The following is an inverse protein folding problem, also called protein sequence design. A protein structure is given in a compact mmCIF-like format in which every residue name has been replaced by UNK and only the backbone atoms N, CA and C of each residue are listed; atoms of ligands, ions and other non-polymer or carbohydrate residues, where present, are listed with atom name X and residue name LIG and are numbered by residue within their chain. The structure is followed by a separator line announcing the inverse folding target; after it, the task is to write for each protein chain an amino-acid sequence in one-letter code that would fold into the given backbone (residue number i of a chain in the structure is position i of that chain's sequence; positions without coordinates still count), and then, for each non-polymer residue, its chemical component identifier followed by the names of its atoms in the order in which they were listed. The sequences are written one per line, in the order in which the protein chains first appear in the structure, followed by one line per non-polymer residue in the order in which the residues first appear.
data_IF_251305775758
#
_entry.id   IF_251305775758
#
_cell.length_a   1.000
_cell.length_b   1.000
_cell.length_c   1.000
_cell.angle_alpha   90.00
_cell.angle_beta   90.00
_cell.angle_gamma   90.00
#
_symmetry.space_group_name_H-M   'P 1'
#
loop_
_entity.id
_entity.type
_entity.pdbx_description
1 polymer ?
#
# COMPACT_ATOMS: atom_id res chain seq x y z
N UNK A 1 4.57 -50.09 4.48
CA UNK A 1 4.88 -48.32 4.35
C UNK A 1 4.98 -47.88 3.19
N UNK A 2 3.72 -47.03 3.11
CA UNK A 2 3.90 -46.13 1.56
C UNK A 2 4.25 -45.01 1.67
N UNK A 3 5.15 -44.87 1.19
CA UNK A 3 5.68 -43.08 1.23
C UNK A 3 5.32 -42.43 -0.10
N UNK A 4 4.53 -41.29 0.15
CA UNK A 4 3.89 -40.20 -0.67
C UNK A 4 4.71 -39.02 -1.12
N UNK A 5 5.73 -39.50 -1.93
CA UNK A 5 6.12 -37.97 -2.88
C UNK A 5 5.86 -37.25 -2.97
N UNK A 6 6.42 -35.85 -2.09
CA UNK A 6 5.51 -34.75 -1.83
C UNK A 6 5.54 -33.90 -3.74
N UNK A 7 4.49 -33.65 -4.62
CA UNK A 7 4.75 -32.93 -5.70
C UNK A 7 5.56 -31.26 -5.36
N UNK A 8 6.26 -31.47 -5.82
CA UNK A 8 7.22 -30.00 -5.54
C UNK A 8 6.26 -28.99 -6.06
N UNK A 9 5.95 -27.84 -5.78
CA UNK A 9 5.00 -26.74 -5.64
C UNK A 9 5.72 -25.77 -7.25
N UNK A 10 5.31 -25.55 -8.11
CA UNK A 10 5.79 -25.22 -9.31
C UNK A 10 6.11 -23.55 -8.75
N UNK A 11 6.88 -23.00 -9.35
CA UNK A 11 7.22 -21.30 -8.98
C UNK A 11 6.13 -21.11 -10.12
N UNK A 12 5.14 -19.58 -9.47
CA UNK A 12 4.55 -19.19 -10.39
C UNK A 12 5.04 -18.61 -11.11
N UNK A 13 4.36 -18.49 -12.62
CA UNK A 13 4.81 -18.21 -14.22
C UNK A 13 4.21 -16.91 -14.46
N UNK A 14 5.11 -15.79 -13.73
CA UNK A 14 4.91 -14.49 -14.79
C UNK A 14 4.18 -13.53 -16.41
N UNK A 15 3.46 -13.62 -16.38
CA UNK A 15 2.87 -13.46 -18.01
C UNK A 15 3.99 -12.25 -18.75
N UNK A 16 4.85 -11.52 -18.34
CA UNK A 16 5.34 -10.91 -18.97
C UNK A 16 7.16 -11.05 -19.19
N UNK A 17 7.32 -12.45 -19.14
CA UNK A 17 8.53 -12.74 -18.68
C UNK A 17 9.05 -14.33 -19.07
N UNK A 18 7.56 -14.74 -19.59
CA UNK A 18 7.36 -16.04 -19.76
C UNK A 18 8.05 -16.32 -21.16
N UNK A 19 8.23 -15.06 -22.41
CA UNK A 19 8.97 -15.67 -23.78
C UNK A 19 9.94 -16.44 -23.57
N UNK A 20 9.70 -17.52 -24.83
CA UNK A 20 10.71 -18.60 -24.81
C UNK A 20 11.48 -17.86 -26.25
N UNK A 21 13.01 -17.63 -26.24
CA UNK A 21 13.86 -17.82 -27.14
C UNK A 21 13.53 -16.25 -28.20
N UNK A 22 13.55 -15.03 -27.27
CA UNK A 22 13.60 -13.59 -27.90
C UNK A 22 11.75 -13.08 -28.92
N UNK A 23 10.90 -14.59 -28.28
CA UNK A 23 9.64 -13.83 -28.38
C UNK A 23 8.82 -13.32 -27.46
N UNK A 24 7.74 -12.71 -27.64
CA UNK A 24 6.79 -12.00 -27.52
C UNK A 24 6.22 -12.39 -25.87
N UNK A 25 6.34 -11.81 -25.09
CA UNK A 25 6.03 -12.60 -23.37
C UNK A 25 4.12 -12.26 -23.96
N UNK A 26 3.40 -13.48 -22.72
CA UNK A 26 2.34 -13.52 -22.77
C UNK A 26 1.43 -12.27 -22.63
N UNK A 27 2.06 -11.15 -21.80
CA UNK A 27 1.61 -10.12 -21.69
C UNK A 27 1.63 -9.19 -22.84
N UNK A 28 2.43 -9.09 -23.55
CA UNK A 28 2.86 -8.23 -24.60
C UNK A 28 1.76 -8.86 -25.85
N UNK A 29 1.38 -9.91 -26.37
CA UNK A 29 0.78 -11.12 -26.98
C UNK A 29 -0.93 -10.21 -26.38
N UNK A 30 -1.22 -10.21 -25.27
CA UNK A 30 -2.60 -9.73 -24.94
C UNK A 30 -2.34 -7.89 -25.43
N UNK A 31 -1.60 -7.29 -24.63
CA UNK A 31 -1.55 -5.54 -24.97
C UNK A 31 -1.96 -6.18 -26.64
N UNK A 32 -0.57 -6.18 -27.56
CA UNK A 32 -0.61 -6.49 -28.89
C UNK A 32 -2.31 -6.25 -29.54
N UNK A 33 -2.83 -7.83 -28.90
CA UNK A 33 -4.02 -8.01 -29.36
C UNK A 33 -5.33 -6.84 -28.83
N UNK A 34 -5.12 -6.78 -27.76
CA UNK A 34 -6.12 -5.40 -27.06
C UNK A 34 -6.02 -4.31 -27.98
N UNK A 35 -4.65 -3.37 -28.35
CA UNK A 35 -4.46 -2.45 -29.03
C UNK A 35 -4.50 -2.43 -30.46
N UNK A 36 -5.07 -3.53 -31.15
CA UNK A 36 -6.06 -3.86 -32.28
C UNK A 36 -6.94 -3.04 -32.07
N UNK A 37 -7.22 -1.88 -33.38
CA UNK A 37 -8.40 -1.69 -33.64
C UNK A 37 -9.83 -1.34 -32.95
N UNK A 38 -10.43 -3.06 -32.76
CA UNK A 38 -12.06 -2.98 -32.46
C UNK A 38 -11.85 -3.77 -31.70
N UNK A 39 -10.64 -4.35 -30.86
CA UNK A 39 -10.43 -5.67 -30.43
C UNK A 39 -10.66 -5.50 -28.72
N UNK A 40 -10.45 -3.74 -28.21
CA UNK A 40 -10.84 -4.17 -26.88
C UNK A 40 -12.12 -3.88 -26.57
N UNK A 41 -12.74 -2.85 -28.18
CA UNK A 41 -14.54 -2.65 -28.35
C UNK A 41 -15.16 -4.08 -28.08
N UNK A 42 -14.53 -4.85 -28.77
CA UNK A 42 -15.25 -6.49 -28.36
C UNK A 42 -15.22 -6.83 -26.78
N UNK A 43 -13.97 -6.64 -26.42
CA UNK A 43 -13.56 -7.15 -25.14
C UNK A 43 -14.39 -6.89 -23.99
N UNK A 44 -14.60 -5.17 -24.13
CA UNK A 44 -15.31 -4.74 -23.10
C UNK A 44 -16.70 -4.36 -23.32
N UNK A 45 -17.58 -5.33 -24.22
CA UNK A 45 -18.74 -5.48 -24.60
C UNK A 45 -20.21 -4.40 -25.43
N UNK A 46 -19.22 -3.78 -26.23
CA UNK A 46 -19.87 -2.76 -26.63
C UNK A 46 -21.06 -3.19 -27.06
N UNK A 47 -21.50 -4.27 -27.18
CA UNK A 47 -23.10 -4.44 -27.91
C UNK A 47 -23.68 -5.42 -26.87
N UNK A 48 -24.77 -5.20 -25.69
CA UNK A 48 -25.74 -6.04 -25.24
C UNK A 48 -26.17 -6.95 -25.59
N UNK A 49 -26.37 -6.66 -27.13
CA UNK A 49 -27.19 -7.76 -28.20
C UNK A 49 -26.71 -8.38 -29.20
N UNK A 50 -25.06 -8.36 -28.87
CA UNK A 50 -24.05 -8.85 -30.18
C UNK A 50 -22.79 -8.73 -30.06
N UNK A 51 -22.61 -9.56 -29.19
CA UNK A 51 -21.18 -9.49 -28.29
C UNK A 51 -20.60 -10.77 -28.41
N UNK A 52 -19.10 -11.17 -28.99
CA UNK A 52 -18.71 -12.37 -29.21
C UNK A 52 -18.69 -12.81 -27.58
N UNK A 53 -18.92 -14.02 -27.25
CA UNK A 53 -18.85 -14.68 -25.85
C UNK A 53 -17.23 -14.81 -25.33
N UNK A 54 -16.69 -14.19 -24.57
CA UNK A 54 -15.42 -14.34 -23.55
C UNK A 54 -14.59 -15.07 -23.57
N UNK A 55 -15.23 -16.25 -24.46
CA UNK A 55 -14.96 -17.92 -24.21
C UNK A 55 -14.12 -17.67 -25.80
N UNK A 56 -14.81 -17.10 -26.47
CA UNK A 56 -14.42 -17.12 -28.23
C UNK A 56 -13.54 -16.21 -28.80
N UNK A 57 -13.37 -15.46 -27.68
CA UNK A 57 -12.21 -13.93 -27.82
C UNK A 57 -11.18 -14.53 -26.84
N UNK A 58 -11.18 -15.64 -25.59
CA UNK A 58 -10.01 -16.20 -24.89
C UNK A 58 -9.02 -17.51 -26.19
N UNK A 59 -10.12 -17.89 -27.00
CA UNK A 59 -9.63 -18.76 -27.85
C UNK A 59 -8.76 -18.48 -28.74
N UNK A 60 -8.88 -17.41 -29.47
CA UNK A 60 -8.23 -16.21 -30.18
C UNK A 60 -6.52 -16.15 -29.90
N UNK A 61 -6.91 -15.29 -28.19
CA UNK A 61 -5.93 -15.09 -27.81
C UNK A 61 -5.23 -16.07 -27.41
N UNK A 62 -5.39 -17.18 -27.12
CA UNK A 62 -4.39 -18.39 -26.97
C UNK A 62 -4.14 -18.91 -28.30
N UNK A 63 -4.81 -18.88 -29.22
CA UNK A 63 -4.22 -18.97 -30.45
C UNK A 63 -2.53 -18.07 -30.89
N UNK A 64 -2.92 -16.72 -30.48
CA UNK A 64 -1.70 -16.36 -30.35
C UNK A 64 -0.61 -16.24 -29.43
N UNK A 65 -0.82 -17.03 -28.57
CA UNK A 65 -0.13 -17.23 -27.33
C UNK A 65 0.46 -18.58 -27.88
N UNK A 66 0.25 -19.48 -28.64
CA UNK A 66 1.06 -20.25 -29.64
C UNK A 66 1.78 -20.23 -30.73
N UNK A 67 1.59 -19.10 -31.24
CA UNK A 67 2.45 -18.61 -32.15
C UNK A 67 3.41 -18.19 -31.43
N UNK A 68 3.13 -17.20 -30.39
CA UNK A 68 4.75 -16.04 -29.71
C UNK A 68 5.79 -17.32 -29.05
N UNK A 69 5.07 -18.37 -28.50
CA UNK A 69 6.46 -19.39 -27.97
C UNK A 69 6.72 -19.03 -26.68
N UNK A 70 6.25 -19.15 -25.33
CA UNK A 70 6.62 -18.31 -24.13
C UNK A 70 6.10 -18.91 -22.95
N UNK A 71 7.72 -19.93 -22.18
CA UNK A 71 7.62 -20.31 -21.04
C UNK A 71 8.67 -20.15 -20.56
N UNK A 72 9.81 -19.68 -19.98
CA UNK A 72 10.88 -20.23 -18.69
C UNK A 72 12.40 -19.61 -18.92
N UNK A 73 12.24 -18.85 -17.59
CA UNK A 73 13.79 -17.70 -17.27
C UNK A 73 14.20 -17.25 -16.21
N UNK A 74 13.66 -17.14 -14.92
CA UNK A 74 14.31 -16.03 -13.46
C UNK A 74 14.36 -17.20 -12.49
N UNK A 75 15.69 -17.00 -11.72
CA UNK A 75 16.56 -18.02 -10.93
C UNK A 75 16.56 -17.36 -9.53
N UNK A 76 16.32 -16.03 -9.23
CA UNK A 76 16.73 -15.86 -7.81
C UNK A 76 15.62 -14.47 -7.58
N UNK A 77 14.70 -14.20 -6.33
CA UNK A 77 14.40 -13.09 -5.74
C UNK A 77 14.77 -11.48 -6.09
N UNK A 78 16.46 -11.81 -5.39
CA UNK A 78 17.25 -10.52 -5.92
C UNK A 78 17.16 -9.54 -7.28
N UNK A 79 17.08 -10.88 -8.16
CA UNK A 79 16.98 -10.35 -9.89
C UNK A 79 16.10 -9.59 -10.13
N UNK A 80 14.95 -10.39 -9.17
CA UNK A 80 13.28 -9.91 -9.56
C UNK A 80 13.11 -8.54 -9.14
N UNK A 81 13.56 -8.23 -8.00
CA UNK A 81 13.21 -6.91 -7.29
C UNK A 81 14.19 -6.29 -7.47
N UNK A 82 15.27 -6.36 -7.83
CA UNK A 82 16.25 -5.82 -8.71
C UNK A 82 15.73 -4.92 -10.07
N UNK A 83 14.78 -5.86 -11.17
CA UNK A 83 14.57 -5.16 -12.25
C UNK A 83 13.22 -4.60 -12.09
N UNK A 84 12.70 -5.22 -11.35
CA UNK A 84 10.82 -4.41 -11.09
C UNK A 84 11.08 -2.77 -10.13
N UNK A 85 12.34 -2.72 -9.66
CA UNK A 85 12.47 -1.42 -9.06
C UNK A 85 14.05 -0.09 -10.03
N UNK A 86 14.10 -1.12 -11.40
CA UNK A 86 14.44 -0.40 -12.38
C UNK A 86 13.38 0.15 -13.12
N UNK A 87 12.07 -0.54 -13.22
CA UNK A 87 11.02 0.17 -14.06
C UNK A 87 10.10 1.01 -13.56
N UNK A 88 9.96 0.19 -12.28
CA UNK A 88 8.77 1.31 -11.12
C UNK A 88 9.24 1.15 -9.92
N UNK A 89 10.68 2.24 -9.52
CA UNK A 89 11.12 3.07 -8.45
C UNK A 89 10.25 2.59 -7.17
N UNK A 90 8.92 2.85 -7.40
CA UNK A 90 8.06 3.18 -6.26
C UNK A 90 6.95 2.08 -5.75
N UNK A 91 7.31 0.74 -6.70
CA UNK A 91 6.15 -0.52 -6.88
C UNK A 91 5.95 -1.01 -5.61
N UNK A 92 7.27 -1.07 -4.59
CA UNK A 92 6.90 -1.66 -3.27
C UNK A 92 6.19 -0.85 -2.60
N UNK A 93 6.16 0.44 -2.35
CA UNK A 93 5.76 1.51 -1.72
C UNK A 93 4.09 1.91 -2.24
N UNK A 94 3.60 1.62 -3.17
CA UNK A 94 2.54 1.02 -3.90
C UNK A 94 1.67 -0.09 -3.89
N UNK A 95 2.69 -1.29 -3.56
CA UNK A 95 2.34 -2.94 -3.85
C UNK A 95 0.75 -2.98 -2.66
N UNK A 96 1.07 -2.52 -1.39
CA UNK A 96 -0.07 -2.56 -0.61
C UNK A 96 -1.33 -1.72 -0.93
N UNK A 97 -1.51 -0.67 -1.72
CA UNK A 97 -2.10 -0.18 -2.38
C UNK A 97 -2.87 -1.06 -3.50
N UNK A 98 -1.89 -2.19 -4.43
CA UNK A 98 -2.55 -3.02 -5.75
C UNK A 98 -3.03 -4.31 -5.14
N UNK A 99 -2.16 -4.40 -3.99
CA UNK A 99 -2.87 -5.82 -3.41
C UNK A 99 -3.99 -5.25 -2.40
N UNK A 100 -4.57 -3.58 -2.52
CA UNK A 100 -5.79 -3.35 -1.83
C UNK A 100 -6.56 -4.04 -3.61
N UNK A 101 -7.57 -4.34 -3.33
CA UNK A 101 -8.51 -4.72 -4.97
C UNK A 101 -9.44 -3.76 -4.69
N UNK A 102 -9.35 -2.84 -5.42
CA UNK A 102 -11.25 -2.14 -5.28
C UNK A 102 -12.09 -3.07 -5.46
N UNK A 103 -13.05 -3.47 -4.99
CA UNK A 103 -14.46 -4.28 -4.83
C UNK A 103 -14.51 -3.92 -6.33
N UNK A 104 -15.02 -5.23 -6.90
CA UNK A 104 -15.61 -5.39 -8.36
C UNK A 104 -16.70 -4.53 -8.79
N UNK A 105 -17.68 -4.75 -7.72
CA UNK A 105 -18.65 -3.98 -7.26
C UNK A 105 -18.26 -2.48 -7.08
N UNK A 106 -18.02 -1.45 -7.56
CA UNK A 106 -18.31 0.14 -7.04
C UNK A 106 -19.64 -0.32 -6.61
N UNK A 107 -19.81 0.95 -5.53
CA UNK A 107 -20.91 0.63 -4.96
C UNK A 107 -21.68 1.58 -5.68
N UNK A 108 -22.60 1.19 -6.17
CA UNK A 108 -23.82 1.77 -7.22
C UNK A 108 -23.59 3.27 -6.92
N UNK A 109 -23.68 3.40 -8.14
CA UNK A 109 -24.23 5.09 -8.60
C UNK A 109 -25.61 5.67 -8.23
N UNK A 110 -26.10 6.75 -7.54
CA UNK A 110 -27.52 7.43 -7.73
C UNK A 110 -28.96 6.33 -8.19
N UNK A 111 -28.29 5.59 -9.32
CA UNK A 111 -29.23 5.42 -10.27
C UNK A 111 -30.11 4.05 -10.44
N UNK A 112 -29.66 3.36 -9.33
CA UNK A 112 -29.85 1.87 -9.36
C UNK A 112 -30.52 1.28 -7.87
N UNK A 113 -30.88 2.28 -7.21
CA UNK A 113 -31.87 1.94 -5.60
C UNK A 113 -33.57 1.58 -6.47
N UNK A 114 -33.67 1.20 -7.39
CA UNK A 114 -35.23 0.75 -7.47
C UNK A 114 -34.94 -0.85 -7.92
N UNK A 115 -34.93 -1.43 -7.02
CA UNK A 115 -35.13 -2.99 -7.19
C UNK A 115 -35.13 -3.79 -5.82
N UNK A 116 -35.58 -4.44 -4.71
CA UNK A 116 -35.97 -5.08 -3.81
C UNK A 116 -34.93 -6.59 -4.16
N UNK A 117 -33.93 -6.38 -3.49
CA UNK A 117 -34.21 -8.10 -3.04
C UNK A 117 -32.90 -8.23 -2.01
N UNK A 118 -33.36 -9.19 -0.64
CA UNK A 118 -32.83 -9.71 0.36
C UNK A 118 -31.69 -10.44 -0.11
N UNK A 119 -30.86 -10.72 1.19
CA UNK A 119 -29.38 -11.48 1.02
C UNK A 119 -30.00 -12.60 1.13
N UNK A 120 -29.79 -13.65 0.21
CA UNK A 120 -29.25 -14.89 0.56
C UNK A 120 -28.21 -15.92 -0.09
N UNK A 121 -27.12 -16.14 0.11
CA UNK A 121 -26.86 -17.38 -0.50
C UNK A 121 -27.21 -18.60 -0.35
N UNK A 122 -27.46 -19.93 -1.36
CA UNK A 122 -27.21 -21.18 -1.22
C UNK A 122 -28.31 -21.84 -2.40
N UNK A 123 -27.41 -22.38 -3.23
CA UNK A 123 -27.91 -23.96 -3.98
C UNK A 123 -29.37 -24.34 -3.51
N UNK A 124 -30.14 -23.93 -5.12
CA UNK A 124 -30.60 -25.91 -5.63
C UNK A 124 -31.32 -25.10 -6.55
N UNK A 125 -31.03 -25.95 -7.87
CA UNK A 125 -31.96 -26.38 -9.32
C UNK A 125 -33.43 -26.97 -9.35
N UNK A 126 -34.04 -25.87 -10.05
CA UNK A 126 -34.80 -26.82 -11.26
C UNK A 126 -36.63 -27.23 -10.59
N UNK A 127 -37.74 -26.26 -11.37
CA UNK A 127 -38.68 -26.15 -11.89
C UNK A 127 -39.71 -26.99 -11.19
N UNK A 128 -41.05 -26.25 -11.22
CA UNK A 128 -42.19 -26.98 -11.15
C UNK A 128 -43.49 -25.67 -11.03
N UNK A 129 -43.84 -24.68 -11.47
CA UNK A 129 -45.39 -24.50 -12.75
C UNK A 129 -46.56 -25.39 -11.79
N UNK A 130 -47.34 -24.59 -10.73
CA UNK A 130 -48.86 -24.56 -10.96
C UNK A 130 -49.38 -25.52 -9.71
N UNK A 131 -50.45 -24.72 -8.96
CA UNK A 131 -51.48 -25.24 -8.55
C UNK A 131 -52.17 -24.63 -7.32
N UNK A 132 -53.54 -24.55 -7.18
CA UNK A 132 -54.32 -23.69 -6.29
C UNK A 132 -54.28 -24.21 -4.54
N UNK A 133 -54.12 -23.36 -4.04
CA UNK A 133 -54.60 -23.15 -2.55
C UNK A 133 -54.96 -24.08 -1.69
N UNK A 134 -54.46 -24.80 -0.25
CA UNK A 134 -55.81 -24.38 0.45
C UNK A 134 -55.16 -23.35 1.98
N UNK A 135 -56.54 -23.35 2.40
CA UNK A 135 -56.00 -22.37 3.94
C UNK A 135 -55.74 -23.17 4.76
N UNK A 136 -54.79 -22.66 5.93
CA UNK A 136 -54.82 -23.03 7.54
C UNK A 136 -54.96 -21.89 8.12
N UNK A 137 -55.92 -21.98 9.29
CA UNK A 137 -55.92 -20.98 9.89
C UNK A 137 -55.36 -22.04 11.40
N UNK A 138 -54.72 -21.22 11.91
CA UNK A 138 -53.66 -21.24 13.46
C UNK A 138 -53.54 -19.88 14.22
N UNK A 139 -54.21 -19.92 15.02
CA UNK A 139 -54.61 -19.02 16.26
C UNK A 139 -53.78 -19.30 17.13
N UNK A 140 -53.14 -18.18 17.70
CA UNK A 140 -53.04 -17.56 19.02
C UNK A 140 -51.80 -17.20 19.85
N UNK A 141 -51.83 -16.00 20.02
CA UNK A 141 -51.15 -15.47 21.14
C UNK A 141 -49.36 -15.22 21.09
N UNK A 142 -49.62 -13.46 20.83
CA UNK A 142 -48.91 -13.51 22.05
C UNK A 142 -48.52 -11.25 21.61
N UNK A 143 -49.12 -10.99 22.68
CA UNK A 143 -49.68 -9.03 22.33
C UNK A 143 -48.47 -8.87 22.36
N UNK A 144 -47.72 -7.69 21.64
CA UNK A 144 -47.00 -6.94 21.73
C UNK A 144 -47.50 -5.97 20.45
N UNK A 145 -48.17 -4.89 20.71
CA UNK A 145 -48.37 -3.84 20.09
C UNK A 145 -47.03 -3.51 18.90
N UNK A 146 -46.98 -3.94 17.82
CA UNK A 146 -46.27 -3.59 16.72
C UNK A 146 -47.07 -2.23 16.20
N UNK A 147 -47.58 -1.19 16.79
CA UNK A 147 -48.04 0.00 15.74
C UNK A 147 -47.03 0.07 14.74
N UNK A 148 -47.44 -0.70 13.71
CA UNK A 148 -46.51 -0.37 12.65
C UNK A 148 -46.49 1.14 12.06
N UNK A 149 -45.12 1.49 12.24
CA UNK A 149 -44.73 3.17 12.24
C UNK A 149 -45.08 3.52 11.02
N UNK A 150 -46.09 4.25 10.47
CA UNK A 150 -46.21 4.80 9.21
C UNK A 150 -44.95 4.44 8.24
N UNK A 151 -44.93 4.18 7.10
CA UNK A 151 -43.96 4.35 5.72
C UNK A 151 -42.87 5.78 5.80
N UNK A 152 -44.06 6.56 6.46
CA UNK A 152 -43.41 7.98 6.10
C UNK A 152 -42.43 8.09 7.36
N UNK A 153 -42.83 7.47 8.25
CA UNK A 153 -42.09 7.70 9.71
C UNK A 153 -40.92 7.22 9.37
N UNK A 154 -40.78 5.66 9.42
CA UNK A 154 -40.06 4.74 9.05
C UNK A 154 -38.86 5.55 8.04
N UNK A 155 -39.26 6.08 6.74
CA UNK A 155 -38.22 6.98 5.96
C UNK A 155 -37.56 8.20 6.63
N UNK A 156 -38.44 8.74 7.34
CA UNK A 156 -37.75 9.74 7.76
C UNK A 156 -36.75 9.45 9.27
N UNK A 157 -37.12 8.80 9.47
CA UNK A 157 -36.02 7.85 10.37
C UNK A 157 -35.10 7.13 9.75
N UNK A 158 -35.06 6.58 8.70
CA UNK A 158 -33.79 6.18 8.26
C UNK A 158 -32.79 7.32 7.44
N UNK A 159 -33.55 8.41 6.79
CA UNK A 159 -33.03 9.35 6.20
C UNK A 159 -31.94 10.21 7.75
N UNK A 160 -32.85 10.31 8.87
CA UNK A 160 -32.06 11.07 9.85
C UNK A 160 -30.89 10.35 10.85
N UNK A 161 -31.25 8.80 10.51
CA UNK A 161 -30.08 7.99 10.75
C UNK A 161 -28.81 8.25 9.86
N UNK A 162 -29.30 8.22 8.55
CA UNK A 162 -28.07 8.26 7.62
C UNK A 162 -27.38 9.78 7.83
N UNK A 163 -27.88 10.29 7.85
CA UNK A 163 -27.69 11.32 8.15
C UNK A 163 -26.58 12.16 9.02
N UNK A 164 -27.27 11.59 10.35
CA UNK A 164 -26.20 11.36 11.28
C UNK A 164 -24.65 10.55 11.08
N UNK A 165 -24.64 9.32 10.29
CA UNK A 165 -23.88 8.67 10.20
C UNK A 165 -23.14 9.16 9.44
N UNK A 166 -23.16 10.26 8.01
CA UNK A 166 -22.66 10.94 7.45
C UNK A 166 -22.05 12.05 8.17
N UNK A 167 -22.62 12.91 9.44
CA UNK A 167 -22.43 13.79 10.03
C UNK A 167 -21.32 13.15 11.02
N UNK A 168 -21.00 11.53 11.19
CA UNK A 168 -20.64 11.31 12.57
C UNK A 168 -18.72 11.43 11.64
N UNK A 169 -19.55 10.60 10.51
CA UNK A 169 -18.05 10.30 9.41
C UNK A 169 -17.36 11.46 9.24
N UNK A 170 -17.61 12.33 8.83
CA UNK A 170 -17.43 13.49 8.49
C UNK A 170 -16.55 14.28 9.74
N UNK A 171 -16.67 14.46 10.99
CA UNK A 171 -16.40 15.01 12.43
C UNK A 171 -15.29 13.90 12.45
N UNK A 172 -14.83 12.46 12.68
CA UNK A 172 -14.48 11.83 12.79
C UNK A 172 -13.29 11.45 11.64
N UNK A 173 -13.53 12.44 10.55
CA UNK A 173 -12.29 12.84 9.29
C UNK A 173 -11.63 13.78 10.31
N UNK A 174 -12.65 15.26 10.19
CA UNK A 174 -12.05 16.35 11.02
C UNK A 174 -10.91 16.21 11.90
N UNK A 175 -11.21 15.20 13.13
CA UNK A 175 -10.67 14.86 14.18
C UNK A 175 -9.10 14.48 13.70
N UNK A 176 -9.26 13.50 12.87
CA UNK A 176 -8.26 13.03 12.17
C UNK A 176 -7.03 13.78 11.34
N UNK A 177 -7.55 14.69 10.93
CA UNK A 177 -7.03 15.93 10.24
C UNK A 177 -6.01 16.90 10.96
N UNK A 178 -7.18 17.19 12.22
CA UNK A 178 -6.77 18.15 12.85
C UNK A 178 -4.97 17.61 13.56
N UNK A 179 -5.66 16.11 14.74
CA UNK A 179 -4.30 15.42 15.39
C UNK A 179 -3.32 15.16 14.08
N UNK A 180 -3.56 15.08 13.22
CA UNK A 180 -2.38 14.59 11.99
C UNK A 180 -1.76 16.07 11.67
N UNK A 181 -2.33 17.14 11.61
CA UNK A 181 -1.53 18.91 11.75
C UNK A 181 -0.75 19.24 13.29
N UNK A 182 -1.40 18.04 14.07
CA UNK A 182 -1.03 18.88 15.42
C UNK A 182 0.63 17.89 15.82
N UNK A 183 0.14 16.40 15.43
CA UNK A 183 1.68 15.85 15.40
C UNK A 183 2.67 16.60 14.41
N UNK A 184 2.12 17.15 13.11
CA UNK A 184 3.72 17.62 12.30
C UNK A 184 3.94 18.90 13.16
N UNK A 185 3.16 19.38 13.56
CA UNK A 185 3.88 20.76 14.15
C UNK A 185 4.77 20.45 15.55
N UNK A 186 4.19 19.15 16.49
CA UNK A 186 4.98 18.36 16.86
C UNK A 186 6.29 18.13 16.57
N UNK A 187 6.47 17.47 15.73
CA UNK A 187 7.88 17.14 15.20
C UNK A 187 8.62 18.30 14.42
N UNK A 188 8.27 19.25 14.04
CA UNK A 188 8.83 20.89 13.43
C UNK A 188 9.54 20.75 14.88
N UNK A 189 8.77 21.20 15.95
CA UNK A 189 9.20 21.68 17.53
C UNK A 189 10.13 20.84 18.31
N UNK A 190 10.39 19.59 17.77
CA UNK A 190 11.55 18.69 18.12
C UNK A 190 12.31 18.81 17.25
N UNK A 191 12.34 19.00 16.02
CA UNK A 191 13.64 19.63 15.24
C UNK A 191 14.40 20.61 15.34
N UNK A 192 13.70 21.99 15.96
CA UNK A 192 14.26 22.81 15.95
C UNK A 192 14.92 22.85 17.36
N UNK A 193 14.13 22.11 18.39
CA UNK A 193 15.17 22.10 19.77
C UNK A 193 16.31 20.99 19.48
N UNK A 194 15.88 20.07 18.71
CA UNK A 194 17.24 18.94 18.26
C UNK A 194 18.61 20.23 17.83
N UNK A 195 18.08 20.76 16.76
CA UNK A 195 19.03 21.75 16.08
C UNK A 195 19.65 22.40 17.33
N UNK A 196 18.94 22.69 18.21
CA UNK A 196 19.18 24.11 19.26
C UNK A 196 20.69 22.98 19.96
N UNK A 197 19.85 22.00 20.60
CA UNK A 197 20.94 21.06 21.06
C UNK A 197 22.31 20.87 20.05
N UNK A 198 22.46 20.36 19.22
CA UNK A 198 23.59 20.28 18.92
C UNK A 198 24.01 21.36 18.36
N UNK A 199 23.57 22.77 18.27
CA UNK A 199 24.38 24.05 18.11
C UNK A 199 25.26 24.67 19.62
N UNK A 200 24.45 24.27 20.93
CA UNK A 200 25.10 24.21 21.85
C UNK A 200 26.02 23.28 22.14
N UNK A 201 26.49 22.19 21.91
CA UNK A 201 27.17 21.04 22.06
C UNK A 201 28.30 21.50 20.92
N UNK A 202 28.25 22.08 19.58
CA UNK A 202 28.85 22.56 18.88
C UNK A 202 29.92 23.62 19.75
N UNK A 203 28.97 24.51 20.08
CA UNK A 203 29.25 26.09 21.27
C UNK A 203 30.90 25.43 22.52
N UNK A 204 29.87 24.71 22.58
CA UNK A 204 30.86 24.03 24.25
C UNK A 204 32.61 23.16 24.10
N UNK A 205 32.19 22.46 22.17
CA UNK A 205 33.39 21.72 22.00
C UNK A 205 34.52 22.89 21.66
N UNK A 206 34.05 24.33 21.08
CA UNK A 206 35.01 24.66 20.69
C UNK A 206 35.07 26.01 21.92
N UNK A 207 34.85 26.08 22.81
CA UNK A 207 35.28 26.32 23.69
C UNK A 207 36.34 25.70 24.54
N UNK A 208 35.98 24.03 24.47
CA UNK A 208 36.75 23.51 25.51
C UNK A 208 38.08 23.56 24.29
N UNK A 209 37.91 22.96 23.11
CA UNK A 209 39.16 23.24 22.27
C UNK A 209 39.85 24.50 22.54
N UNK A 210 39.34 25.76 22.54
CA UNK A 210 40.11 26.97 23.16
C UNK A 210 40.98 26.92 23.90
N UNK A 211 40.31 26.17 25.10
CA UNK A 211 40.88 26.43 26.37
C UNK A 211 42.37 25.34 26.42
N UNK A 212 41.96 24.35 25.82
CA UNK A 212 42.71 23.46 25.41
C UNK A 212 44.33 23.56 24.85
N UNK A 213 43.77 24.27 23.83
CA UNK A 213 45.18 25.24 22.89
C UNK A 213 45.35 26.13 23.75
N UNK A 214 45.06 27.49 24.77
CA UNK A 214 45.41 27.52 25.56
C UNK A 214 46.43 27.20 26.71
N UNK A 215 46.13 26.36 27.31
CA UNK A 215 47.22 25.04 27.88
C UNK A 215 48.56 24.69 27.53
N UNK A 216 48.13 24.01 26.35
CA UNK A 216 49.33 24.12 25.33
C UNK A 216 50.31 24.81 25.38
N UNK A 217 50.02 26.37 24.87
CA UNK A 217 50.51 27.12 24.82
C UNK A 217 51.12 27.61 26.30
N UNK A 218 50.60 27.61 26.94
CA UNK A 218 51.07 28.08 28.51
C UNK A 218 52.25 27.33 28.91
N UNK A 219 51.94 25.52 28.81
CA UNK A 219 53.28 24.70 29.06
C UNK A 219 54.16 24.59 28.22
N UNK A 220 53.55 25.28 26.70
CA UNK A 220 55.37 25.01 25.58
C UNK A 220 55.99 26.15 26.48
N UNK A 221 55.34 27.46 26.66
CA UNK A 221 56.09 28.60 27.25
C UNK A 221 56.99 28.30 28.69
N UNK A 222 56.44 27.52 29.38
CA UNK A 222 56.85 26.95 30.53
C UNK A 222 58.64 25.59 30.47
N UNK A 223 58.13 25.00 29.19
CA UNK A 223 59.18 24.44 28.84
C UNK A 223 60.11 25.55 28.45
N UNK A 224 60.13 26.58 27.35
CA UNK A 224 60.72 27.20 26.61
C UNK A 224 61.73 28.16 28.00
N UNK A 225 60.93 28.49 28.96
CA UNK A 225 61.48 28.89 30.02
C UNK A 225 62.42 27.98 30.87
N UNK A 226 62.10 26.69 31.12
CA UNK A 226 62.93 25.85 31.86
C UNK A 226 64.28 25.85 31.23
N UNK A 227 64.41 25.64 29.93
CA UNK A 227 65.28 25.32 29.17
C UNK A 227 66.29 26.46 28.69
N UNK A 228 65.65 27.67 28.70
CA UNK A 228 66.64 29.13 29.08
C UNK A 228 67.38 28.84 30.45
N UNK A 229 66.97 29.05 30.96
CA UNK A 229 67.35 29.28 32.79
C UNK A 229 68.50 27.96 32.74
N UNK A 230 67.78 26.26 32.01
CA UNK A 230 69.33 25.55 32.55
C UNK A 230 70.38 25.84 31.53
N UNK A 231 70.06 26.86 30.44
CA UNK A 231 71.41 27.01 29.86
C UNK A 231 72.20 27.92 30.40
N UNK A 232 71.33 29.01 31.02
CA UNK A 232 71.93 30.34 32.14
C UNK A 232 72.82 30.24 32.96
N UNK A 233 72.50 28.88 33.69
CA UNK A 233 73.42 27.92 34.77
C UNK A 233 74.28 27.45 34.63
N UNK A 234 74.00 27.17 33.26
CA UNK A 234 75.05 26.26 32.85
C UNK A 234 76.99 26.90 32.18
N UNK A 235 76.16 28.20 31.08
CA UNK A 235 77.50 29.17 31.16
C UNK A 235 77.73 29.92 32.48
N UNK A 236 77.08 30.40 33.45
CA UNK A 236 77.62 30.62 34.52
C UNK A 236 78.42 30.06 35.64
N UNK A 237 78.22 28.65 35.18
CA UNK A 237 79.21 27.35 35.80
C UNK A 237 80.68 27.37 35.19
N UNK A 238 80.67 27.74 33.84
CA UNK A 238 81.88 27.80 33.22
C UNK A 238 82.68 29.11 32.90
N UNK A 239 82.11 30.01 33.86
CA UNK A 239 82.83 31.54 33.75
C UNK A 239 83.55 31.24 34.88
N UNK A 240 83.18 30.29 35.90
CA UNK A 240 83.64 30.72 37.65
C UNK A 240 84.64 29.27 37.87
N UNK A 241 84.98 28.47 37.06
CA UNK A 241 85.92 27.67 37.08
C UNK A 241 87.18 27.92 36.21
#
# INVERSE_FOLDING_TARGET
MSGKTMRAKKNPIFWDRDAVKEGKSSLQVVFDWLSTEINYNKWRGSDRNNGNTKEALLKEIVSEFKAAQTGSGITSEATLRGEVLKRCPYYFKLADVFDSRPSARPSITSDGIDEEEEEASSSNSIVQRGEKRPLALDDDDYDAKHQKKDPVEKLLDQQLTASKQRAQKTNRMLQLQETKLELKQREIKLKEEQANVDLVLKRVQLETAQRDAVVQLVLARKQLLSAVRGTKTVVRRELIG
#
